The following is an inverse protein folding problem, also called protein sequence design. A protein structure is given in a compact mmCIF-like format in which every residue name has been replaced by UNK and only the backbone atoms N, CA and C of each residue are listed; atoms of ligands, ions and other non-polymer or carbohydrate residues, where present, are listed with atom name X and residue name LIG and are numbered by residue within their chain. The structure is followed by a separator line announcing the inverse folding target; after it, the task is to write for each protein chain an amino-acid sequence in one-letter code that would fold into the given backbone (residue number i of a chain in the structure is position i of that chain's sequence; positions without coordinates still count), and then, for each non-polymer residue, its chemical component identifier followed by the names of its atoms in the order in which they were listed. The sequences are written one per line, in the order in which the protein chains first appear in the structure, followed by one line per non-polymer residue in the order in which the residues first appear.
data_IF_212898338574
#
_entry.id   IF_212898338574
#
_cell.length_a   1.000
_cell.length_b   1.000
_cell.length_c   1.000
_cell.angle_alpha   90.00
_cell.angle_beta   90.00
_cell.angle_gamma   90.00
#
_symmetry.space_group_name_H-M   'P 1'
#
loop_
_entity.id
_entity.type
_entity.pdbx_description
1 polymer ?
#
# COMPACT_ATOMS: atom_id res chain seq x y z
N UNK A 1 -14.39 -22.48 -14.53
CA UNK A 1 -14.38 -21.53 -14.17
C UNK A 1 -13.44 -21.48 -12.86
N UNK A 2 -12.49 -21.52 -12.93
CA UNK A 2 -11.56 -21.40 -11.51
C UNK A 2 -12.09 -19.83 -10.62
N UNK A 3 -12.88 -19.90 -9.99
CA UNK A 3 -13.11 -18.93 -8.92
C UNK A 3 -11.53 -18.35 -9.09
N UNK A 4 -11.77 -17.01 -9.11
CA UNK A 4 -10.21 -15.98 -9.27
C UNK A 4 -10.32 -15.44 -8.33
N UNK A 5 -9.34 -15.93 -7.00
CA UNK A 5 -8.77 -15.33 -6.20
C UNK A 5 -8.95 -13.43 -5.61
N UNK A 6 -9.90 -13.35 -5.25
CA UNK A 6 -10.05 -11.52 -4.48
C UNK A 6 -9.51 -11.65 -3.35
N UNK A 7 -7.89 -11.12 -2.70
CA UNK A 7 -7.89 -11.35 -1.29
C UNK A 7 -8.46 -9.91 -0.58
N UNK A 8 -9.60 -10.05 -0.05
CA UNK A 8 -9.74 -9.75 0.89
C UNK A 8 -9.32 -9.47 1.91
N UNK A 9 -8.46 -8.33 2.66
CA UNK A 9 -7.58 -8.67 3.82
C UNK A 9 -8.00 -7.90 5.45
N UNK A 10 -8.77 -8.74 5.91
CA UNK A 10 -8.85 -8.08 7.12
C UNK A 10 -7.59 -6.93 7.72
N UNK A 11 -7.83 -5.91 8.41
CA UNK A 11 -7.15 -5.55 9.33
C UNK A 11 -6.95 -5.96 10.70
N UNK A 12 -5.83 -6.65 11.36
CA UNK A 12 -5.63 -6.89 12.69
C UNK A 12 -5.03 -5.76 13.12
N UNK A 13 -5.74 -4.05 13.02
CA UNK A 13 -5.46 -2.83 13.43
C UNK A 13 -6.57 -1.83 13.84
N UNK A 14 -7.19 -3.04 13.51
CA UNK A 14 -8.98 -2.26 14.00
C UNK A 14 -8.74 -1.42 15.93
N UNK A 15 -8.85 -0.04 15.37
CA UNK A 15 -8.99 0.90 16.98
C UNK A 15 -7.70 1.11 16.99
N UNK A 16 -6.20 0.90 16.46
CA UNK A 16 -4.92 1.03 17.11
C UNK A 16 -4.61 2.71 17.56
N UNK A 17 -4.45 3.04 18.55
CA UNK A 17 -4.24 4.30 19.20
C UNK A 17 -3.24 4.72 18.19
N UNK A 18 -2.83 6.40 18.52
CA UNK A 18 -2.02 7.15 17.28
C UNK A 18 -0.38 7.01 18.09
N UNK A 19 -0.19 6.43 18.96
CA UNK A 19 1.19 5.80 19.65
C UNK A 19 1.68 4.39 18.93
N UNK A 20 0.62 3.36 19.14
CA UNK A 20 0.75 1.98 18.45
C UNK A 20 0.66 1.95 17.04
N UNK A 21 0.44 3.08 16.34
CA UNK A 21 0.26 2.95 14.67
C UNK A 21 1.54 3.95 14.62
N UNK A 22 2.01 4.47 15.42
CA UNK A 22 3.52 4.93 15.10
C UNK A 22 4.77 3.85 15.13
N UNK A 23 4.36 3.30 16.40
CA UNK A 23 5.36 2.23 16.43
C UNK A 23 5.22 0.92 15.70
N UNK A 24 4.21 1.05 15.17
CA UNK A 24 3.98 -0.71 14.32
C UNK A 24 4.34 0.00 12.81
N UNK A 25 4.19 1.23 12.59
CA UNK A 25 4.50 2.19 11.52
C UNK A 25 6.03 1.49 10.77
N UNK A 26 6.53 1.98 12.10
CA UNK A 26 8.40 2.22 12.07
C UNK A 26 8.59 0.83 11.73
N UNK A 27 8.07 -0.34 12.76
CA UNK A 27 8.37 -1.92 12.30
C UNK A 27 8.51 -2.23 11.25
N UNK A 28 6.83 -2.15 10.30
CA UNK A 28 6.72 -2.18 9.27
C UNK A 28 7.96 -1.72 8.33
N UNK A 29 8.20 -0.30 8.17
CA UNK A 29 9.19 0.36 7.30
C UNK A 29 10.74 -0.14 7.91
N UNK A 30 10.74 -0.67 8.23
CA UNK A 30 12.17 -1.20 9.00
C UNK A 30 12.30 -2.71 7.92
N UNK A 31 11.17 -3.71 8.01
CA UNK A 31 11.25 -4.82 6.94
C UNK A 31 10.85 -4.02 5.66
N UNK A 32 10.31 -2.71 5.05
CA UNK A 32 10.42 -2.81 3.87
C UNK A 32 11.59 -1.93 3.21
N UNK A 33 12.43 -1.51 4.16
CA UNK A 33 14.00 -1.34 3.51
C UNK A 33 14.92 -2.39 3.39
N UNK A 34 14.51 -3.68 4.50
CA UNK A 34 15.37 -4.89 4.00
C UNK A 34 14.54 -5.75 2.89
N UNK A 35 13.53 -5.27 2.37
CA UNK A 35 12.96 -5.66 1.20
C UNK A 35 13.64 -4.69 -0.24
N UNK A 36 13.53 -3.45 -0.49
CA UNK A 36 14.37 -2.73 -0.93
C UNK A 36 15.53 -3.02 -1.66
N UNK A 37 16.97 -3.33 0.14
CA UNK A 37 18.23 -3.13 -0.53
C UNK A 37 18.27 -5.12 -0.46
N UNK A 38 17.11 -6.03 -0.43
CA UNK A 38 17.02 -7.59 -1.23
C UNK A 38 16.87 -7.19 -2.66
N UNK A 39 16.09 -6.40 -3.06
CA UNK A 39 15.53 -6.37 -4.47
C UNK A 39 16.99 -5.75 -5.45
N UNK A 40 17.72 -4.78 -4.64
CA UNK A 40 18.69 -4.40 -5.25
C UNK A 40 19.92 -5.52 -5.54
N UNK A 41 20.18 -6.44 -4.13
CA UNK A 41 21.25 -7.09 -4.38
C UNK A 41 20.77 -8.17 -5.38
N UNK A 42 19.76 -8.33 -5.67
CA UNK A 42 19.09 -10.10 -6.52
C UNK A 42 18.28 -8.71 -7.60
N UNK A 43 18.93 -7.52 -7.79
CA UNK A 43 18.06 -7.09 -9.27
C UNK A 43 16.62 -7.15 -9.35
N UNK A 44 15.87 -7.70 -8.79
CA UNK A 44 14.57 -7.72 -8.42
C UNK A 44 13.99 -6.41 -8.74
N UNK A 45 12.73 -6.49 -9.30
CA UNK A 45 11.37 -5.29 -9.87
C UNK A 45 10.81 -5.36 -9.00
N UNK A 46 10.01 -4.52 -8.40
CA UNK A 46 8.57 -4.52 -7.99
C UNK A 46 7.98 -3.09 -8.33
N UNK A 47 6.63 -3.51 -8.77
CA UNK A 47 5.95 -2.44 -8.86
C UNK A 47 4.80 -2.51 -8.16
N UNK A 48 4.23 -1.37 -7.18
CA UNK A 48 3.14 -1.82 -6.36
C UNK A 48 2.00 -0.52 -6.82
N UNK A 49 0.98 -0.91 -7.13
CA UNK A 49 -0.17 -0.13 -7.82
C UNK A 49 -1.22 0.26 -6.19
N UNK A 50 -1.92 1.18 -6.50
CA UNK A 50 -2.54 1.68 -5.69
C UNK A 50 -3.62 2.13 -6.49
N UNK A 51 -4.73 1.01 -7.17
CA UNK A 51 -6.55 2.02 -6.92
C UNK A 51 -7.29 2.26 -5.89
N UNK A 52 -8.49 2.45 -6.18
CA UNK A 52 -9.34 3.08 -5.48
C UNK A 52 -10.22 4.63 -5.82
N UNK A 53 -11.81 4.84 -5.14
CA UNK A 53 -12.29 5.78 -5.36
C UNK A 53 -11.48 7.09 -5.35
N UNK A 54 -11.68 8.16 -5.47
CA UNK A 54 -11.67 9.36 -5.00
C UNK A 54 -11.73 9.82 -3.68
N UNK A 55 -10.41 10.30 -2.50
CA UNK A 55 -10.35 9.89 -1.23
C UNK A 55 -10.11 8.77 -0.48
N UNK A 56 -9.98 7.40 -1.38
CA UNK A 56 -9.45 6.23 -0.68
C UNK A 56 -8.31 6.44 0.20
N UNK A 57 -7.32 7.32 -0.32
CA UNK A 57 -5.91 7.67 0.19
C UNK A 57 -5.06 6.77 -0.35
N UNK A 58 -4.64 6.60 -1.42
CA UNK A 58 -3.64 6.00 -2.15
C UNK A 58 -2.17 7.28 -1.78
N UNK A 59 -2.32 8.41 -2.35
CA UNK A 59 -0.98 9.19 -1.86
C UNK A 59 -0.68 9.36 -0.48
N UNK A 60 -1.97 9.70 0.08
CA UNK A 60 -1.20 9.29 1.75
C UNK A 60 -0.41 7.98 1.74
N UNK A 61 -0.70 6.97 1.42
CA UNK A 61 -0.61 5.44 1.72
C UNK A 61 0.66 5.22 1.10
N UNK A 62 1.01 6.09 0.08
CA UNK A 62 2.42 5.68 -0.51
C UNK A 62 3.04 6.34 0.06
N UNK A 63 3.14 7.89 0.62
CA UNK A 63 3.53 8.75 1.42
C UNK A 63 4.55 8.11 2.45
N UNK A 64 3.74 6.94 3.22
CA UNK A 64 4.05 6.11 4.56
C UNK A 64 5.40 5.22 3.82
N UNK A 65 4.88 4.42 2.55
CA UNK A 65 5.23 3.36 2.30
C UNK A 65 7.17 4.06 2.24
N UNK A 66 6.97 5.13 1.53
CA UNK A 66 8.39 6.26 1.29
C UNK A 66 8.83 6.61 1.90
N UNK A 67 8.86 6.95 3.14
CA UNK A 67 8.77 7.96 3.90
C UNK A 67 10.38 7.22 4.51
N UNK A 68 10.85 6.27 4.70
CA UNK A 68 12.17 5.80 4.82
C UNK A 68 13.17 4.66 3.86
N UNK A 69 12.21 5.10 2.45
CA UNK A 69 12.85 3.99 1.90
C UNK A 69 14.32 5.01 0.92
N UNK A 70 15.30 4.14 0.69
CA UNK A 70 16.44 4.98 -0.25
C UNK A 70 15.78 5.64 -1.08
N UNK A 71 15.76 7.38 -1.22
CA UNK A 71 15.45 7.20 -2.58
C UNK A 71 16.09 7.65 -3.89
N UNK A 72 17.16 6.98 -4.05
CA UNK A 72 17.53 6.57 -5.30
C UNK A 72 16.81 5.33 -5.96
N UNK A 73 16.47 4.39 -5.23
CA UNK A 73 15.77 2.84 -5.24
C UNK A 73 14.27 2.85 -5.69
N UNK A 74 13.81 3.80 -5.63
CA UNK A 74 12.18 4.05 -5.79
C UNK A 74 11.47 5.35 -6.73
N UNK A 75 10.45 5.18 -7.48
CA UNK A 75 9.86 6.55 -8.17
C UNK A 75 8.38 6.56 -7.36
N UNK A 76 7.48 7.62 -7.49
CA UNK A 76 5.92 7.51 -7.23
C UNK A 76 5.79 8.23 -8.62
N UNK A 77 4.97 7.40 -9.18
CA UNK A 77 4.03 7.97 -10.45
C UNK A 77 2.78 8.13 -10.03
N UNK A 78 2.51 9.18 -10.78
CA UNK A 78 0.92 9.68 -10.32
C UNK A 78 0.96 10.64 -11.71
N UNK A 79 0.40 9.30 -12.87
CA UNK A 79 0.25 10.20 -14.43
C UNK A 79 -1.19 11.11 -14.11
N UNK A 80 -1.54 12.48 -15.04
CA UNK A 80 -2.15 12.85 -15.21
C UNK A 80 -2.78 12.30 -16.62
N UNK A 81 -3.85 13.64 -16.82
CA UNK A 81 -4.97 13.21 -18.51
C UNK A 81 -3.93 12.51 -19.38
N UNK A 82 -4.34 11.49 -20.46
CA UNK A 82 -3.33 11.43 -21.86
C UNK A 82 -3.82 12.09 -22.70
N UNK A 83 -2.68 12.31 -23.00
CA UNK A 83 -2.61 12.73 -24.79
C UNK A 83 -3.05 11.80 -25.77
N UNK A 84 -3.72 12.30 -26.67
CA UNK A 84 -4.25 11.28 -27.70
C UNK A 84 -3.30 9.88 -28.08
N UNK A 85 -1.78 10.15 -28.40
CA UNK A 85 -1.06 9.19 -28.11
C UNK A 85 -0.97 8.17 -27.10
N UNK A 86 -1.23 8.61 -26.40
CA UNK A 86 -0.83 7.85 -24.54
C UNK A 86 -2.32 7.39 -24.86
N UNK A 87 -3.07 7.75 -24.96
CA UNK A 87 -4.84 7.08 -25.36
C UNK A 87 -4.65 5.82 -26.11
N UNK A 88 -3.56 6.21 -27.54
CA UNK A 88 -3.71 4.55 -28.27
C UNK A 88 -3.19 3.98 -27.40
N UNK A 89 -1.75 4.19 -27.14
CA UNK A 89 -0.59 3.48 -26.45
C UNK A 89 -0.85 3.26 -25.15
N UNK A 90 -1.91 2.88 -24.41
CA UNK A 90 -2.35 2.51 -23.47
C UNK A 90 -1.65 1.92 -22.18
N UNK A 91 -0.98 0.51 -22.75
CA UNK A 91 0.41 0.23 -21.91
C UNK A 91 1.56 0.57 -21.78
N UNK A 92 2.13 1.03 -23.16
CA UNK A 92 3.27 2.04 -22.99
C UNK A 92 3.17 3.07 -22.38
N UNK A 93 2.18 3.76 -22.43
CA UNK A 93 2.25 4.78 -21.17
C UNK A 93 2.62 4.42 -19.47
N UNK A 94 2.50 3.30 -18.88
CA UNK A 94 2.74 3.13 -17.77
C UNK A 94 3.82 2.26 -17.59
N UNK A 95 4.08 1.63 -19.10
CA UNK A 95 5.39 0.49 -19.53
C UNK A 95 6.60 1.31 -19.12
N UNK A 96 6.59 2.63 -19.63
CA UNK A 96 7.83 3.41 -19.68
C UNK A 96 8.16 4.05 -18.05
N UNK A 97 7.31 3.34 -17.12
CA UNK A 97 7.25 4.39 -15.63
C UNK A 97 8.02 2.32 -14.77
N UNK A 98 8.25 1.74 -15.52
CA UNK A 98 8.10 0.22 -14.64
C UNK A 98 10.14 1.15 -14.17
N UNK A 99 10.17 0.23 -12.70
CA UNK A 99 11.52 0.34 -12.28
C UNK A 99 12.06 -0.59 -13.42
N UNK A 100 13.77 0.62 -13.21
CA UNK A 100 15.05 -0.62 -13.25
C UNK A 100 14.97 -1.28 -12.72
N UNK A 101 16.02 -2.45 -13.07
CA UNK A 101 16.89 -3.68 -12.05
C UNK A 101 17.09 -2.89 -10.32
N UNK A 102 16.67 -3.72 -9.91
CA UNK A 102 16.69 -3.19 -8.00
C UNK A 102 15.68 -2.49 -7.61
N UNK A 103 15.19 -1.83 -8.02
CA UNK A 103 14.14 -0.63 -7.92
C UNK A 103 12.45 -0.48 -7.61
N UNK A 104 12.34 0.16 -6.80
CA UNK A 104 10.50 -0.09 -6.66
C UNK A 104 9.72 1.47 -7.32
N UNK A 105 8.66 0.61 -8.35
CA UNK A 105 7.77 2.01 -8.76
C UNK A 105 6.61 2.02 -8.14
N UNK A 106 5.82 2.96 -7.16
CA UNK A 106 4.57 3.01 -6.54
C UNK A 106 3.81 4.23 -7.73
N UNK A 107 2.83 3.17 -8.35
CA UNK A 107 1.39 3.93 -8.74
C UNK A 107 -0.08 4.58 -8.14
N UNK A 108 0.21 5.57 -8.28
CA UNK A 108 -1.09 6.71 -7.40
C UNK A 108 -1.73 6.68 -9.07
N UNK A 109 -2.89 5.68 -8.85
CA UNK A 109 -3.48 5.18 -9.96
C UNK A 109 -2.76 4.53 -11.43
N UNK A 110 -3.18 3.82 -12.01
CA UNK A 110 -2.43 2.43 -12.77
C UNK A 110 -3.34 2.69 -14.51
N UNK A 111 -2.67 1.96 -15.01
CA UNK A 111 -3.69 1.37 -16.11
C UNK A 111 -4.96 0.88 -16.05
N UNK A 112 -4.94 0.59 -15.12
CA UNK A 112 -6.24 0.51 -14.44
C UNK A 112 -7.70 1.51 -14.34
N UNK A 113 -6.93 2.90 -14.28
CA UNK A 113 -7.61 3.70 -14.97
C UNK A 113 -8.99 3.64 -16.08
N UNK A 114 -8.34 2.87 -17.09
CA UNK A 114 -8.92 2.65 -17.71
C UNK A 114 -10.36 1.43 -17.77
N UNK A 115 -9.94 0.58 -16.58
CA UNK A 115 -11.14 0.13 -16.36
C UNK A 115 -12.29 0.54 -15.22
N UNK A 116 -11.66 1.64 -14.31
CA UNK A 116 -12.33 2.11 -13.71
C UNK A 116 -13.35 4.07 -13.68
N UNK A 117 -12.35 4.80 -13.82
CA UNK A 117 -12.59 6.00 -14.13
C UNK A 117 -12.97 6.54 -15.57
N UNK A 118 -12.53 5.75 -16.21
CA UNK A 118 -12.42 6.37 -18.18
C UNK A 118 -14.27 6.06 -17.98
N UNK A 119 -14.09 4.57 -18.08
CA UNK A 119 -15.34 3.91 -18.63
C UNK A 119 -17.07 4.50 -17.60
N UNK A 120 -16.40 5.09 -16.48
CA UNK A 120 -17.08 5.09 -15.47
C UNK A 120 -17.95 7.00 -15.94
N UNK A 121 -16.78 7.53 -16.37
CA UNK A 121 -16.72 9.21 -16.48
C UNK A 121 -17.19 9.35 -18.41
N UNK A 122 -16.91 8.40 -19.42
CA UNK A 122 -17.19 8.34 -20.60
C UNK A 122 -16.09 8.72 -21.41
N UNK A 123 -14.69 9.21 -20.31
CA UNK A 123 -13.49 9.08 -21.24
C UNK A 123 -12.66 8.40 -22.20
N UNK A 124 -13.25 6.80 -22.30
CA UNK A 124 -12.87 5.97 -23.26
C UNK A 124 -14.18 5.77 -23.84
N UNK A 125 -14.15 5.34 -25.07
CA UNK A 125 -15.12 4.62 -25.72
C UNK A 125 -15.44 3.12 -25.36
N UNK A 126 -16.30 2.34 -25.70
CA UNK A 126 -16.86 0.81 -24.99
C UNK A 126 -15.28 -0.04 -25.74
N UNK A 127 -15.29 0.10 -26.94
CA UNK A 127 -14.28 -1.26 -27.36
C UNK A 127 -12.89 -0.46 -26.72
N UNK A 128 -12.43 0.98 -26.45
CA UNK A 128 -11.01 0.69 -25.96
C UNK A 128 -11.19 -0.12 -24.20
N UNK A 129 -12.11 0.06 -23.63
CA UNK A 129 -12.54 -0.95 -22.23
C UNK A 129 -12.59 -1.86 -22.25
N UNK A 130 -13.16 -2.84 -23.60
CA UNK A 130 -13.17 -4.06 -23.95
C UNK A 130 -11.83 -4.77 -24.30
N UNK A 131 -10.92 -4.01 -24.92
CA UNK A 131 -9.57 -4.66 -25.32
C UNK A 131 -8.37 -4.23 -23.97
N UNK A 132 -8.85 -3.55 -22.96
CA UNK A 132 -8.14 -2.87 -21.85
C UNK A 132 -8.28 -4.66 -21.27
N UNK A 133 -9.57 -4.53 -20.60
CA UNK A 133 -10.01 -5.92 -19.93
C UNK A 133 -9.49 -7.30 -20.85
N UNK A 134 -9.93 -7.01 -21.83
CA UNK A 134 -9.42 -8.43 -22.49
C UNK A 134 -8.08 -8.78 -22.08
N UNK A 135 -6.86 -7.62 -22.58
CA UNK A 135 -5.67 -8.03 -22.63
C UNK A 135 -4.44 -7.59 -21.08
N UNK A 136 -5.04 -6.85 -20.26
CA UNK A 136 -4.08 -6.66 -19.72
C UNK A 136 -3.75 -7.70 -18.49
N UNK A 137 -4.91 -9.03 -18.06
CA UNK A 137 -4.11 -9.24 -17.73
C UNK A 137 -2.73 -10.49 -18.45
N UNK A 138 -2.72 -10.46 -19.45
CA UNK A 138 -1.74 -11.42 -20.37
C UNK A 138 -0.42 -10.40 -20.47
N UNK A 139 -1.09 -9.01 -20.74
CA UNK A 139 0.16 -8.35 -20.40
C UNK A 139 0.62 -7.77 -19.15
N UNK A 140 0.51 -7.83 -18.06
CA UNK A 140 0.22 -8.19 -16.40
C UNK A 140 1.76 -9.57 -16.18
N UNK A 141 0.69 -10.65 -16.68
CA UNK A 141 1.80 -11.96 -16.71
C UNK A 141 2.84 -12.02 -17.52
N UNK A 142 2.74 -11.62 -18.97
CA UNK A 142 4.63 -11.62 -19.77
C UNK A 142 5.19 -11.02 -18.94
N UNK A 143 5.13 -9.80 -18.40
CA UNK A 143 5.76 -9.07 -17.15
C UNK A 143 6.01 -9.70 -16.11
N UNK A 144 5.46 -10.08 -15.09
CA UNK A 144 5.51 -11.11 -13.93
C UNK A 144 6.85 -12.79 -14.51
N UNK A 145 6.21 -13.38 -15.46
CA UNK A 145 7.52 -14.12 -15.89
C UNK A 145 8.64 -14.15 -16.74
N UNK A 146 8.77 -12.22 -16.66
CA UNK A 146 10.04 -12.05 -16.55
C UNK A 146 10.59 -11.34 -15.57
N UNK A 147 10.01 -11.53 -14.29
CA UNK A 147 10.55 -11.24 -13.28
C UNK A 147 10.22 -9.98 -12.34
N UNK A 148 9.14 -9.40 -12.87
CA UNK A 148 8.71 -8.23 -12.62
C UNK A 148 7.41 -8.94 -10.96
N UNK A 149 7.83 -8.43 -9.99
CA UNK A 149 6.95 -8.61 -9.18
C UNK A 149 5.95 -7.25 -8.98
N UNK A 150 4.53 -8.03 -8.80
CA UNK A 150 3.41 -6.99 -8.96
C UNK A 150 2.67 -7.18 -8.17
N UNK A 151 1.92 -5.93 -7.15
CA UNK A 151 1.23 -5.99 -6.20
C UNK A 151 0.17 -4.72 -6.57
N UNK A 152 -1.24 -5.41 -6.40
CA UNK A 152 -2.52 -4.76 -6.94
C UNK A 152 -3.05 -4.33 -5.32
N UNK A 153 -2.81 -3.43 -5.09
CA UNK A 153 -4.12 -2.47 -3.64
C UNK A 153 -5.27 -2.22 -4.05
N UNK A 154 -6.30 -2.08 -3.83
CA UNK A 154 -7.45 -1.27 -4.26
C UNK A 154 -8.25 -0.80 -2.67
N UNK A 155 -8.18 -0.05 -2.46
CA UNK A 155 -8.53 1.37 -1.02
C UNK A 155 -10.25 1.08 -1.54
N UNK A 156 -10.48 0.14 -0.58
CA UNK A 156 -12.35 -0.04 -0.49
C UNK A 156 -12.85 0.85 0.58
N UNK A 157 -13.73 2.11 0.36
CA UNK A 157 -13.98 3.12 1.57
C UNK A 157 -15.61 2.83 1.11
N UNK A 158 -16.68 3.16 2.30
CA UNK A 158 -17.70 3.11 2.05
C UNK A 158 -17.95 4.90 1.61
N UNK A 159 -19.86 5.33 1.51
CA UNK A 159 -20.07 6.41 0.74
C UNK A 159 -20.10 7.70 1.57
N UNK A 160 -20.41 7.07 2.87
CA UNK A 160 -20.29 8.09 4.16
C UNK A 160 -18.74 8.96 4.06
N UNK A 161 -17.69 7.71 4.44
CA UNK A 161 -16.11 7.81 4.55
C UNK A 161 -16.06 8.52 2.88
N UNK A 162 -16.11 8.53 1.93
CA UNK A 162 -15.65 9.27 1.23
C UNK A 162 -16.35 10.57 1.23
N UNK A 163 -17.52 10.80 1.12
CA UNK A 163 -18.24 12.42 1.41
C UNK A 163 -17.20 13.18 2.93
N UNK A 164 -17.20 12.50 3.81
CA UNK A 164 -16.38 13.26 5.12
C UNK A 164 -15.09 13.65 4.90
N UNK A 165 -14.43 12.94 3.70
CA UNK A 165 -13.14 13.08 3.34
C UNK A 165 -13.38 14.46 2.59
N UNK A 166 -14.24 14.54 1.64
CA UNK A 166 -14.36 15.84 0.90
C UNK A 166 -14.86 17.12 1.56
N UNK A 167 -15.63 17.09 2.41
CA UNK A 167 -15.85 17.98 3.26
C UNK A 167 -14.35 18.69 4.25
N UNK A 168 -13.89 17.27 4.55
CA UNK A 168 -12.46 17.89 5.40
C UNK A 168 -11.42 18.14 4.50
N UNK A 169 -11.51 17.56 3.09
CA UNK A 169 -10.60 18.58 2.03
C UNK A 169 -11.16 19.99 2.15
N UNK A 170 -12.44 20.46 1.79
CA UNK A 170 -12.75 21.77 1.08
C UNK A 170 -12.58 22.62 2.74
N UNK A 171 -12.61 21.95 3.71
CA UNK A 171 -12.65 22.73 4.88
C UNK A 171 -11.19 23.27 5.62
N UNK A 172 -10.27 22.48 4.80
CA UNK A 172 -9.01 22.90 5.13
C UNK A 172 -8.01 23.68 4.24
N UNK A 173 -7.33 24.26 4.77
CA UNK A 173 -6.66 25.33 3.82
C UNK A 173 -5.14 24.84 3.42
N UNK A 174 -4.91 23.58 4.00
CA UNK A 174 -3.75 22.60 2.90
C UNK A 174 -4.15 21.70 2.53
N UNK A 175 -5.60 21.42 2.26
CA UNK A 175 -6.36 20.80 1.04
C UNK A 175 -7.23 20.65 0.30
N UNK A 176 -7.84 22.13 0.41
CA UNK A 176 -8.89 22.26 -0.68
C UNK A 176 -8.41 21.92 -2.26
N UNK A 177 -7.43 22.07 -2.69
CA UNK A 177 -6.54 22.41 -3.96
C UNK A 177 -7.00 20.35 -4.10
N UNK A 178 -7.14 19.38 -3.42
CA UNK A 178 -7.21 18.46 -4.06
C UNK A 178 -8.80 17.91 -4.52
N UNK A 179 -9.86 18.95 -4.18
CA UNK A 179 -11.01 19.02 -4.87
C UNK A 179 -11.34 19.54 -6.03
N UNK A 180 -12.41 18.73 -6.69
CA UNK A 180 -12.84 18.91 -8.23
C UNK A 180 -14.54 19.61 -8.29
N UNK A 181 -15.11 19.88 -8.64
CA UNK A 181 -16.18 19.36 -9.48
C UNK A 181 -16.40 17.76 -10.23
N UNK A 182 -15.08 17.68 -10.61
CA UNK A 182 -15.47 16.35 -11.38
C UNK A 182 -15.75 15.44 -10.43
N UNK A 183 -14.98 15.27 -8.75
CA UNK A 183 -15.42 14.54 -7.92
C UNK A 183 -16.82 14.52 -7.44
N UNK A 184 -17.19 15.54 -7.54
CA UNK A 184 -18.77 15.68 -7.11
C UNK A 184 -19.97 14.67 -8.40
N UNK A 185 -19.35 15.11 -9.63
CA UNK A 185 -20.00 14.41 -10.58
C UNK A 185 -19.53 12.23 -10.29
N UNK A 186 -18.48 12.50 -10.11
CA UNK A 186 -17.74 10.84 -9.92
C UNK A 186 -18.72 10.38 -8.44
N UNK A 187 -19.11 11.08 -7.76
CA UNK A 187 -19.95 10.74 -6.35
C UNK A 187 -21.18 10.15 -6.83
N UNK A 188 -21.66 11.59 -7.95
CA UNK A 188 -23.37 11.35 -8.56
C UNK A 188 -23.52 9.44 -8.97
N UNK A 189 -22.11 9.00 -9.39
CA UNK A 189 -22.34 8.09 -10.35
C UNK A 189 -21.70 6.86 -8.92
N UNK A 190 -21.96 6.81 -8.58
CA UNK A 190 -21.43 5.42 -6.79
C UNK A 190 -21.47 4.17 -7.68
N UNK A 191 -23.00 4.49 -8.01
CA UNK A 191 -23.42 2.50 -8.56
C UNK A 191 -22.57 1.97 -10.03
N UNK A 192 -22.27 2.85 -10.69
CA UNK A 192 -21.42 2.68 -12.17
C UNK A 192 -20.08 2.42 -11.82
N UNK A 193 -19.66 3.31 -10.86
CA UNK A 193 -18.15 2.88 -10.32
C UNK A 193 -18.19 1.56 -9.61
N UNK A 194 -19.22 1.04 -8.88
CA UNK A 194 -19.06 -0.30 -8.09
C UNK A 194 -18.87 -1.39 -8.88
N UNK A 195 -20.15 -1.17 -10.28
CA UNK A 195 -20.11 -2.25 -11.82
C UNK A 195 -18.63 -2.36 -12.22
N UNK A 196 -18.54 -1.22 -12.28
CA UNK A 196 -17.30 -1.33 -13.12
C UNK A 196 -15.75 -1.78 -12.02
N UNK A 197 -15.61 -1.32 -10.85
CA UNK A 197 -14.94 -1.76 -9.75
C UNK A 197 -15.09 -3.67 -9.84
N UNK A 198 -16.22 -4.22 -9.78
CA UNK A 198 -16.47 -5.35 -9.89
C UNK A 198 -16.41 -6.28 -11.22
N UNK A 199 -16.59 -5.71 -12.41
CA UNK A 199 -15.85 -6.02 -13.81
C UNK A 199 -14.45 -6.32 -14.00
N UNK A 200 -13.74 -5.08 -13.24
CA UNK A 200 -12.49 -4.64 -12.66
C UNK A 200 -11.75 -6.19 -12.52
N UNK A 201 -12.46 -6.21 -11.19
CA UNK A 201 -12.30 -7.75 -9.97
C UNK A 201 -12.55 -9.15 -11.11
N UNK A 202 -13.38 -9.31 -11.35
CA UNK A 202 -13.68 -10.45 -12.19
C UNK A 202 -13.02 -10.85 -13.27
N UNK A 203 -12.34 -9.46 -13.92
CA UNK A 203 -11.53 -10.06 -15.30
C UNK A 203 -10.55 -9.97 -14.63
N UNK A 204 -10.00 -9.49 -13.68
CA UNK A 204 -8.40 -9.00 -14.01
C UNK A 204 -7.77 -9.36 -12.78
N UNK A 205 -8.50 -9.97 -11.81
CA UNK A 205 -7.79 -11.01 -10.52
C UNK A 205 -7.54 -12.45 -11.19
N UNK A 206 -5.95 -12.86 -10.80
CA UNK A 206 -5.42 -13.75 -11.28
C UNK A 206 -4.63 -14.64 -10.49
N UNK A 207 -4.23 -15.96 -9.83
CA UNK A 207 -3.09 -16.03 -9.28
C UNK A 207 -2.25 -15.43 -9.45
N UNK A 208 -1.50 -15.41 -10.46
CA UNK A 208 -0.52 -15.00 -10.56
C UNK A 208 -0.56 -13.20 -10.64
N UNK A 209 -1.44 -12.63 -10.71
CA UNK A 209 -1.64 -11.05 -10.09
C UNK A 209 -2.92 -10.93 -9.96
N UNK A 210 -3.10 -11.15 -8.38
CA UNK A 210 -4.21 -11.44 -7.44
C UNK A 210 -4.55 -9.38 -7.16
N UNK A 211 -5.77 -8.85 -7.13
CA UNK A 211 -6.38 -7.69 -6.03
C UNK A 211 -6.52 -7.95 -4.64
N UNK A 212 -5.57 -7.30 -4.38
CA UNK A 212 -5.64 -7.09 -2.68
C UNK A 212 -6.17 -6.15 -2.18
N UNK A 213 -7.22 -6.09 -1.75
CA UNK A 213 -9.01 -5.11 -1.29
C UNK A 213 -8.55 -5.07 0.14
N UNK A 214 -8.34 -3.80 0.31
CA UNK A 214 -7.70 -3.23 1.57
C UNK A 214 -8.83 -2.03 2.14
N UNK A 215 -10.13 -2.60 3.63
CA UNK A 215 -10.63 -1.85 4.10
C UNK A 215 -9.95 -0.48 4.46
N UNK A 216 -10.36 0.34 4.10
CA UNK A 216 -9.68 2.00 3.77
C UNK A 216 -10.31 2.90 4.20
N UNK A 217 -11.64 2.70 5.52
CA UNK A 217 -12.36 3.63 6.47
C UNK A 217 -11.34 4.67 7.07
N UNK A 218 -10.53 3.67 8.11
CA UNK A 218 -9.60 4.30 8.56
C UNK A 218 -8.14 4.47 8.18
N UNK A 219 -7.90 5.76 7.90
CA UNK A 219 -6.20 5.51 7.00
C UNK A 219 -4.98 4.98 7.76
N UNK A 220 -5.59 5.19 9.52
CA UNK A 220 -4.09 4.05 10.11
C UNK A 220 -3.97 2.52 9.54
N UNK A 221 -5.07 2.16 9.72
CA UNK A 221 -5.57 0.59 9.59
C UNK A 221 -5.06 0.62 8.31
N UNK A 222 -5.61 0.85 7.14
CA UNK A 222 -5.29 0.76 5.66
C UNK A 222 -4.12 1.03 5.58
N UNK A 223 -3.20 2.17 6.14
CA UNK A 223 -1.51 2.06 5.64
C UNK A 223 -0.65 0.62 6.24
N UNK A 224 -0.87 0.32 7.61
CA UNK A 224 -0.55 -0.62 8.25
C UNK A 224 -0.59 -2.09 7.73
N UNK A 225 -1.66 -2.09 6.99
CA UNK A 225 -2.11 -3.11 6.19
C UNK A 225 -1.93 -3.92 5.18
N UNK A 226 -1.76 -2.60 4.20
CA UNK A 226 -0.91 -2.29 3.07
C UNK A 226 0.60 -3.13 3.40
N UNK A 227 1.19 -2.44 4.09
CA UNK A 227 2.62 -2.35 4.41
C UNK A 227 2.70 -3.96 4.60
N UNK A 228 2.22 -4.23 5.93
CA UNK A 228 2.01 -5.61 6.23
C UNK A 228 1.37 -6.92 5.12
N UNK A 229 1.12 -6.22 4.39
CA UNK A 229 0.77 -7.11 3.34
C UNK A 229 1.55 -7.55 2.55
N UNK A 230 2.87 -6.12 2.18
CA UNK A 230 4.06 -6.47 1.32
C UNK A 230 5.26 -6.75 1.81
N UNK A 231 4.73 -7.05 3.54
CA UNK A 231 5.87 -7.46 4.08
C UNK A 231 6.24 -8.62 4.47
N UNK A 232 4.53 -9.54 4.22
CA UNK A 232 4.97 -11.00 4.53
C UNK A 232 4.80 -11.49 3.28
N UNK A 233 4.76 -10.76 2.25
CA UNK A 233 4.54 -11.09 0.48
C UNK A 233 6.15 -11.49 0.04
N UNK A 234 6.71 -10.17 0.91
CA UNK A 234 8.12 -10.26 -0.24
C UNK A 234 9.61 -10.11 0.88
N UNK A 235 8.66 -9.95 2.24
CA UNK A 235 9.98 -9.69 3.64
C UNK A 235 10.07 -11.06 4.40
N UNK A 236 9.50 -10.72 6.16
CA UNK A 236 8.91 -12.07 6.75
C UNK A 236 7.53 -12.14 6.87
N UNK A 237 8.00 -13.35 6.12
CA UNK A 237 6.57 -14.24 5.86
C UNK A 237 5.62 -14.10 7.47
N UNK A 238 6.70 -14.53 8.48
CA UNK A 238 6.05 -14.73 9.70
C UNK A 238 6.39 -12.89 10.21
N UNK A 239 5.61 -12.71 9.86
CA UNK A 239 5.97 -10.89 10.69
C UNK A 239 4.62 -10.92 11.43
N UNK A 240 4.30 -10.65 12.73
CA UNK A 240 3.20 -10.74 13.77
C UNK A 240 2.97 -9.00 14.14
N UNK A 241 2.24 -8.67 13.92
CA UNK A 241 1.72 -7.23 13.99
C UNK A 241 1.76 -7.32 15.10
N UNK A 242 1.89 -5.69 15.77
CA UNK A 242 1.44 -5.37 16.71
C UNK A 242 -0.24 -5.09 17.13
N UNK A 243 -1.14 -5.72 17.70
CA UNK A 243 -2.41 -5.98 17.92
C UNK A 243 -3.22 -5.24 18.86
N UNK A 244 -4.23 -4.47 18.96
CA UNK A 244 -4.62 -4.09 20.11
C UNK A 244 -5.11 -4.87 21.57
N UNK A 245 -4.53 -6.35 21.49
CA UNK A 245 -4.59 -7.10 22.91
C UNK A 245 -2.87 -7.48 22.78
N UNK A 246 -1.86 -7.20 22.10
CA UNK A 246 -0.77 -7.62 22.33
C UNK A 246 -0.09 -6.19 22.91
N UNK A 247 -0.99 -5.26 22.76
CA UNK A 247 -0.88 -3.97 23.83
C UNK A 247 -1.31 -3.73 25.41
N UNK A 248 -2.29 -4.52 25.43
CA UNK A 248 -2.62 -4.39 26.82
C UNK A 248 -1.39 -5.28 27.53
N UNK A 249 -0.53 -6.03 27.58
CA UNK A 249 -0.09 -6.89 27.85
C UNK A 249 1.26 -5.72 28.74
N UNK A 250 1.30 -4.99 30.12
CA UNK A 250 1.26 -4.44 30.70
C UNK A 250 3.10 -4.92 30.96
N UNK A 251 4.03 -4.84 29.98
CA UNK A 251 5.40 -5.56 29.79
C UNK A 251 6.19 -4.55 31.01
N UNK A 252 7.02 -5.36 31.66
CA UNK A 252 7.90 -5.39 32.31
C UNK A 252 9.51 -5.50 32.53
N UNK A 253 10.69 -5.10 31.96
CA UNK A 253 11.76 -5.31 32.40
C UNK A 253 12.44 -4.29 33.18
N UNK A 254 14.03 -5.22 33.72
CA UNK A 254 14.54 -4.12 34.50
C UNK A 254 15.99 -4.71 33.49
N UNK A 255 16.53 -3.05 33.28
CA UNK A 255 18.47 -2.55 32.70
C UNK A 255 18.78 -2.16 33.56
N UNK A 256 20.22 -2.69 34.20
CA UNK A 256 20.59 -1.27 35.12
C UNK A 256 20.42 -1.54 36.11
N UNK A 257 19.15 -2.81 36.76
CA UNK A 257 19.03 -2.82 37.88
C UNK A 257 17.37 -1.55 38.49
N UNK A 258 17.54 -1.19 37.45
CA UNK A 258 15.78 -0.37 37.39
C UNK A 258 15.07 -1.15 36.37
N UNK A 259 14.01 -1.32 37.06
CA UNK A 259 12.47 -2.05 36.82
C UNK A 259 11.58 -1.11 35.93
N UNK A 260 11.61 -0.85 34.86
CA UNK A 260 10.56 -0.38 34.26
C UNK A 260 9.33 -1.17 33.82
N UNK A 261 7.98 -0.33 33.83
CA UNK A 261 6.81 -0.79 34.07
C UNK A 261 5.32 -0.49 33.05
N UNK A 262 4.58 -1.16 32.53
CA UNK A 262 3.58 -0.52 32.33
C UNK A 262 4.12 -0.21 30.82
N UNK A 263 4.88 -0.95 30.68
CA UNK A 263 5.43 -0.77 28.81
C UNK A 263 4.79 -1.08 27.48
N UNK A 264 4.46 -0.33 26.63
CA UNK A 264 4.28 -0.92 25.05
C UNK A 264 5.67 -1.55 25.22
N UNK A 265 4.94 -2.54 23.86
CA UNK A 265 5.92 -3.75 23.47
C UNK A 265 6.99 -2.76 22.46
N UNK A 266 6.89 -1.07 22.05
CA UNK A 266 8.20 -0.82 21.74
C UNK A 266 9.13 -0.31 22.53
N UNK A 267 8.86 0.23 23.67
CA UNK A 267 9.84 0.54 24.86
C UNK A 267 10.53 -1.38 25.11
N UNK A 268 9.34 -1.92 25.31
CA UNK A 268 10.04 -3.26 26.29
C UNK A 268 11.51 -3.61 25.04
N UNK A 269 11.25 -3.00 23.62
CA UNK A 269 12.00 -4.27 22.66
C UNK A 269 13.32 -3.23 22.83
N UNK A 270 13.01 -1.96 22.88
CA UNK A 270 14.10 -1.24 22.58
C UNK A 270 15.00 -1.00 24.39
N UNK A 271 14.03 -1.36 25.36
CA UNK A 271 14.80 -1.78 26.77
C UNK A 271 15.35 -3.58 26.48
N UNK A 272 14.79 -4.11 25.63
CA UNK A 272 15.65 -5.86 25.54
C UNK A 272 16.79 -5.09 24.60
N UNK A 273 17.11 -4.48 23.90
CA UNK A 273 17.73 -4.48 23.02
C UNK A 273 19.49 -3.38 23.49
N UNK A 274 18.95 -2.93 24.79
CA UNK A 274 19.97 -2.08 25.53
C UNK A 274 20.06 -3.25 26.77
N UNK A 275 19.77 -4.27 27.29
CA UNK A 275 19.94 -5.11 28.50
C UNK A 275 20.67 -5.88 27.78
N UNK A 276 20.54 -6.21 26.03
CA UNK A 276 21.64 -7.37 25.48
C UNK A 276 22.48 -6.89 25.55
N UNK A 277 22.89 -5.54 25.04
CA UNK A 277 24.33 -4.57 25.03
C UNK A 277 24.80 -4.76 26.52
N UNK A 278 24.50 -4.01 27.24
CA UNK A 278 24.82 -4.26 28.72
C UNK A 278 25.20 -5.66 29.06
N UNK A 279 24.86 -6.81 28.50
CA UNK A 279 25.81 -7.77 29.05
C UNK A 279 26.74 -7.95 28.17
N UNK A 280 27.33 -7.33 27.28
CA UNK A 280 28.11 -7.84 26.31
C UNK A 280 29.44 -6.64 26.91
N UNK A 281 28.91 -5.51 27.80
CA UNK A 281 29.82 -4.80 28.36
C UNK A 281 30.44 -5.51 29.30
N UNK A 282 29.39 -6.07 30.29
CA UNK A 282 29.95 -6.79 31.69
C UNK A 282 30.46 -7.97 31.11
N UNK A 283 30.47 -8.92 29.97
CA UNK A 283 30.94 -9.46 30.23
C UNK A 283 33.07 -9.68 29.31
N UNK A 284 33.00 -8.49 29.01
CA UNK A 284 34.40 -7.16 28.59
C UNK A 284 35.21 -6.97 29.21
N UNK A 285 34.52 -6.71 30.48
CA UNK A 285 35.19 -6.14 31.50
C UNK A 285 35.63 -7.49 32.93
N UNK A 286 35.41 -9.12 32.60
CA UNK A 286 35.76 -9.80 33.14
C UNK A 286 36.69 -10.98 32.36
N UNK A 287 37.32 -10.22 31.48
CA UNK A 287 38.31 -10.36 30.52
C UNK A 287 39.39 -10.29 30.85
N UNK A 288 40.12 -9.25 31.77
CA UNK A 288 41.39 -8.21 32.03
C UNK A 288 41.46 -8.50 33.38
#
# INVERSE_FOLDING_TARGET
MKLRKIKKIETPYTGISESDYQAEKRRLQVELLKIQQRLIKTDQKLVVVFEGRDAAGKGSTIKRFTENLMPNHYKVIALGIPNESESKYWFRRYEKHFPLDGNISFFDRSWYSRALIEPTMGYCSEARYKRFIKNVLSWEHKHIDNGLLLTKFYLSIDKETQLFRFQDRMSSPLTYWKFSQNDLHARKKWELFTRYKEQMFNYTSSEKSPWVVVHANTKKEARLTCMLYLVRAFGRRSFEPLTGEDIIAKHSISVGGVKFRDLSLQQLAVLKELKEQEKLFVESEEKH
#
